data_IF_586426383208
#
_entry.id   IF_586426383208
#
_cell.length_a   1.000
_cell.length_b   1.000
_cell.length_c   1.000
_cell.angle_alpha   90.00
_cell.angle_beta   90.00
_cell.angle_gamma   90.00
#
_symmetry.space_group_name_H-M   'P 1'
#
loop_
_entity.id
_entity.type
_entity.pdbx_description
1 polymer ?
#
# COMPACT_ATOMS: atom_id res chain seq x y z
N UNK A 1 1.69 -4.36 10.45
CA UNK A 1 2.46 -4.78 8.89
C UNK A 1 1.36 -4.53 7.80
N UNK A 2 2.35 -4.08 6.77
CA UNK A 2 1.61 -3.52 5.69
C UNK A 2 1.66 -4.48 4.40
N UNK A 3 0.37 -4.40 3.64
CA UNK A 3 0.61 -5.39 2.19
C UNK A 3 -0.37 -5.03 1.63
N UNK A 4 0.41 -5.32 0.44
CA UNK A 4 -0.41 -4.44 -1.17
C UNK A 4 -0.50 -6.22 -1.66
N UNK A 5 -2.30 -6.13 -2.54
CA UNK A 5 -2.84 -7.23 -3.07
C UNK A 5 -3.09 -6.19 -4.65
N UNK A 6 -2.56 -6.61 -5.95
CA UNK A 6 -2.86 -6.24 -7.34
C UNK A 6 -2.89 -6.84 -8.02
N UNK A 7 -4.20 -6.83 -9.28
CA UNK A 7 -4.32 -7.97 -10.00
C UNK A 7 -4.22 -6.81 -11.61
N UNK A 8 -3.48 -7.74 -12.43
CA UNK A 8 -3.49 -7.33 -13.74
C UNK A 8 -4.10 -8.71 -14.84
N UNK A 9 -4.39 -8.09 -16.16
CA UNK A 9 -4.52 -9.38 -16.89
C UNK A 9 -3.20 -9.85 -17.72
N UNK A 10 -3.48 -10.85 -17.89
CA UNK A 10 -2.42 -11.92 -18.11
C UNK A 10 -3.09 -12.97 -19.09
N UNK A 11 -2.33 -13.68 -19.53
CA UNK A 11 -2.43 -14.87 -20.50
C UNK A 11 -2.26 -16.48 -19.78
N UNK A 12 -2.85 -16.54 -19.15
CA UNK A 12 -2.53 -17.52 -18.08
C UNK A 12 -3.00 -19.35 -18.93
N UNK A 13 -1.41 -19.95 -19.36
CA UNK A 13 -1.52 -21.07 -19.65
C UNK A 13 -2.11 -22.06 -18.72
N UNK A 14 -1.53 -22.32 -17.51
CA UNK A 14 -1.63 -22.82 -16.68
C UNK A 14 -1.91 -21.80 -14.66
N UNK A 15 -2.59 -22.52 -14.63
CA UNK A 15 -2.83 -22.03 -12.99
C UNK A 15 -2.05 -22.44 -12.16
N UNK A 16 -0.94 -21.25 -11.44
CA UNK A 16 -0.36 -21.80 -10.02
C UNK A 16 -0.34 -20.12 -9.16
N UNK A 17 0.14 -20.57 -7.88
CA UNK A 17 0.94 -20.16 -7.29
C UNK A 17 2.38 -20.55 -6.52
N UNK A 18 2.83 -19.15 -6.93
CA UNK A 18 4.72 -19.47 -6.28
C UNK A 18 5.25 -18.60 -5.19
N UNK A 19 5.65 -18.53 -4.39
CA UNK A 19 6.59 -17.25 -3.45
C UNK A 19 8.07 -16.88 -4.28
N UNK A 20 8.09 -16.11 -3.83
CA UNK A 20 9.72 -15.39 -4.86
C UNK A 20 10.15 -14.35 -3.57
N UNK A 21 11.17 -14.16 -3.72
CA UNK A 21 11.66 -13.22 -2.84
C UNK A 21 11.27 -11.78 -3.59
N UNK A 22 10.60 -10.94 -3.04
CA UNK A 22 9.74 -9.16 -3.55
C UNK A 22 11.33 -8.54 -3.43
N UNK A 23 12.31 -8.53 -3.36
CA UNK A 23 13.09 -7.69 -3.24
C UNK A 23 13.93 -7.71 -4.50
N UNK A 24 14.07 -9.53 -4.89
CA UNK A 24 14.91 -9.28 -5.91
C UNK A 24 13.35 -9.74 -7.35
N UNK A 25 12.80 -9.68 -7.25
CA UNK A 25 11.50 -9.55 -7.79
C UNK A 25 11.00 -8.41 -8.67
N UNK A 26 11.69 -7.07 -7.71
CA UNK A 26 11.09 -5.85 -8.15
C UNK A 26 12.52 -4.72 -8.56
N UNK A 27 13.81 -5.95 -8.06
CA UNK A 27 14.82 -5.50 -8.78
C UNK A 27 14.84 -6.33 -10.24
N UNK A 28 14.34 -6.96 -10.79
CA UNK A 28 14.34 -7.93 -12.13
C UNK A 28 13.33 -6.62 -12.69
N UNK A 29 12.16 -6.22 -11.99
CA UNK A 29 11.12 -5.95 -12.92
C UNK A 29 11.95 -4.28 -13.50
N UNK A 30 12.44 -3.83 -12.65
CA UNK A 30 13.40 -2.51 -12.80
C UNK A 30 14.08 -2.53 -14.19
N UNK A 31 14.74 -3.82 -14.19
CA UNK A 31 15.76 -4.25 -15.50
C UNK A 31 15.12 -4.99 -16.47
N UNK A 32 13.87 -5.30 -16.36
CA UNK A 32 13.16 -5.62 -17.71
C UNK A 32 12.80 -4.52 -18.72
N UNK A 33 13.17 -5.27 -19.88
CA UNK A 33 13.14 -3.81 -21.18
C UNK A 33 11.69 -3.90 -21.61
N UNK A 34 10.79 -3.06 -22.35
CA UNK A 34 9.24 -3.22 -22.78
C UNK A 34 9.26 -3.95 -23.77
N UNK A 35 8.75 -4.99 -22.99
CA UNK A 35 8.26 -5.92 -24.14
C UNK A 35 7.43 -6.84 -22.95
N UNK A 36 6.68 -7.75 -23.29
CA UNK A 36 5.97 -8.71 -22.78
C UNK A 36 6.63 -9.31 -22.33
N UNK A 37 6.49 -10.23 -20.83
CA UNK A 37 7.14 -11.29 -20.17
C UNK A 37 6.32 -12.18 -19.86
N UNK A 38 6.81 -13.20 -19.74
CA UNK A 38 6.36 -14.49 -19.40
C UNK A 38 6.89 -14.83 -18.17
N UNK A 39 6.26 -15.87 -17.53
CA UNK A 39 6.34 -16.26 -15.70
C UNK A 39 6.47 -17.77 -16.54
N UNK A 40 7.74 -18.51 -15.90
CA UNK A 40 7.15 -20.22 -15.91
C UNK A 40 7.83 -20.77 -14.79
N UNK A 41 6.98 -21.67 -14.35
CA UNK A 41 7.00 -22.20 -12.90
C UNK A 41 8.64 -23.48 -13.15
N UNK A 42 9.34 -23.77 -12.99
CA UNK A 42 10.46 -24.92 -13.06
C UNK A 42 11.56 -25.26 -12.28
N UNK A 43 10.57 -26.30 -11.56
CA UNK A 43 11.00 -27.12 -10.43
C UNK A 43 10.86 -25.84 -9.53
N UNK A 44 12.27 -25.66 -8.95
CA UNK A 44 12.22 -24.81 -7.26
C UNK A 44 12.12 -23.40 -7.92
N UNK A 45 12.16 -23.08 -9.15
CA UNK A 45 12.21 -21.79 -10.03
C UNK A 45 11.59 -21.24 -10.64
N UNK A 46 10.93 -20.02 -10.33
CA UNK A 46 10.65 -19.07 -11.64
C UNK A 46 11.52 -18.78 -12.81
N UNK A 47 11.16 -18.34 -13.93
CA UNK A 47 12.05 -18.00 -14.96
C UNK A 47 11.30 -17.06 -15.69
N UNK A 48 11.51 -16.01 -15.33
CA UNK A 48 11.18 -14.67 -15.91
C UNK A 48 12.19 -14.05 -17.66
N UNK A 49 11.27 -14.28 -18.39
CA UNK A 49 11.62 -14.06 -19.67
C UNK A 49 10.57 -12.60 -20.24
N UNK A 50 11.63 -11.82 -20.73
CA UNK A 50 10.94 -10.46 -21.94
C UNK A 50 11.93 -10.08 -23.10
N UNK A 51 11.39 -10.52 -24.35
CA UNK A 51 12.65 -10.80 -25.59
C UNK A 51 13.79 -11.47 -24.96
N UNK A 52 14.78 -10.82 -25.17
CA UNK A 52 15.97 -11.57 -25.24
C UNK A 52 16.64 -11.75 -23.77
N UNK A 53 16.05 -11.06 -22.54
CA UNK A 53 16.54 -10.56 -21.52
C UNK A 53 15.75 -12.00 -20.31
N UNK A 54 16.59 -12.69 -19.86
CA UNK A 54 16.42 -13.55 -19.35
C UNK A 54 17.06 -13.94 -17.34
N UNK A 55 15.95 -14.05 -16.69
CA UNK A 55 15.99 -13.87 -14.97
C UNK A 55 15.55 -15.59 -14.36
N UNK A 56 15.89 -15.81 -13.28
CA UNK A 56 15.66 -17.14 -12.64
C UNK A 56 15.55 -16.32 -11.25
N UNK A 57 14.97 -16.85 -10.76
CA UNK A 57 14.21 -16.78 -8.83
C UNK A 57 14.15 -18.12 -8.54
N UNK A 58 14.97 -17.84 -7.24
CA UNK A 58 14.31 -18.74 -6.67
C UNK A 58 13.17 -19.09 -6.17
N UNK A 59 12.04 -20.26 -5.69
CA UNK A 59 11.15 -20.11 -4.97
C UNK A 59 11.38 -20.45 -3.75
N UNK A 60 10.34 -19.75 -2.46
CA UNK A 60 10.11 -20.03 -1.27
C UNK A 60 9.04 -20.82 -0.93
N UNK A 61 8.80 -21.69 0.10
CA UNK A 61 7.71 -22.56 0.51
C UNK A 61 6.73 -21.39 1.11
N UNK A 62 5.75 -22.01 0.23
CA UNK A 62 4.51 -21.18 0.33
C UNK A 62 3.81 -21.37 1.74
N UNK A 63 3.81 -22.65 2.59
CA UNK A 63 3.53 -22.82 3.74
C UNK A 63 4.08 -21.75 4.86
N UNK A 64 5.54 -21.07 4.37
CA UNK A 64 5.76 -20.02 5.65
C UNK A 64 5.84 -18.47 5.21
N UNK A 65 4.54 -18.10 4.40
CA UNK A 65 4.15 -16.98 4.07
C UNK A 65 2.72 -16.93 5.10
N UNK A 66 3.02 -15.51 5.86
CA UNK A 66 2.29 -14.87 6.70
C UNK A 66 1.01 -15.11 6.52
N UNK A 67 0.04 -15.49 7.04
CA UNK A 67 -1.14 -14.87 6.67
C UNK A 67 -1.91 -13.57 6.81
N UNK A 68 -2.07 -13.35 5.89
CA UNK A 68 -2.36 -11.47 5.98
C UNK A 68 -3.89 -11.84 6.26
N UNK A 69 -3.96 -10.70 7.33
CA UNK A 69 -5.33 -10.26 7.99
C UNK A 69 -6.59 -10.26 6.62
N UNK A 70 -7.73 -10.58 6.69
CA UNK A 70 -8.53 -10.14 6.35
C UNK A 70 -8.89 -8.79 6.28
N UNK A 71 -9.61 -8.47 5.38
CA UNK A 71 -9.72 -6.91 4.95
C UNK A 71 -10.63 -6.27 5.54
N UNK A 72 -11.46 -5.81 6.33
CA UNK A 72 -12.62 -5.22 6.89
C UNK A 72 -13.67 -5.00 5.63
N UNK A 73 -14.59 -4.36 6.05
CA UNK A 73 -15.55 -3.77 5.49
C UNK A 73 -15.09 -2.66 4.52
N UNK A 74 -15.39 -2.10 3.62
CA UNK A 74 -15.30 -0.73 2.97
C UNK A 74 -16.05 0.07 3.98
N UNK A 75 -15.65 1.18 4.79
CA UNK A 75 -16.31 2.12 5.64
C UNK A 75 -16.92 3.42 5.12
N UNK A 76 -15.97 3.59 3.65
CA UNK A 76 -16.38 4.72 2.69
C UNK A 76 -15.43 4.52 1.39
N UNK A 77 -16.17 5.99 0.82
CA UNK A 77 -15.06 6.40 -0.43
C UNK A 77 -14.35 7.88 -0.36
N UNK A 78 -13.42 7.98 -0.82
CA UNK A 78 -12.76 9.25 -0.85
C UNK A 78 -11.84 9.48 -2.60
N UNK A 79 -11.85 10.27 -3.18
CA UNK A 79 -11.13 10.81 -4.44
C UNK A 79 -9.57 10.73 -4.35
N UNK A 80 -8.59 9.65 -5.09
CA UNK A 80 -7.78 9.35 -5.06
C UNK A 80 -6.66 10.48 -4.47
N UNK A 81 -6.72 11.54 -5.64
CA UNK A 81 -6.26 12.94 -5.73
C UNK A 81 -6.36 14.01 -4.46
N UNK A 82 -7.06 13.96 -4.25
CA UNK A 82 -7.80 14.68 -2.54
C UNK A 82 -6.78 13.93 -1.60
N UNK A 83 -7.20 12.60 -1.19
CA UNK A 83 -6.56 11.91 -0.47
C UNK A 83 -4.68 11.80 -0.26
N UNK A 84 -4.54 11.80 -1.58
CA UNK A 84 -2.82 11.64 -2.09
C UNK A 84 -2.20 12.89 -1.84
N UNK A 85 -3.41 14.10 -1.81
CA UNK A 85 -2.58 15.57 -2.04
C UNK A 85 -2.82 15.93 -0.33
N UNK A 86 -3.66 15.46 0.33
CA UNK A 86 -3.80 15.63 1.62
C UNK A 86 -2.40 15.06 2.74
N UNK A 87 -2.43 13.63 2.48
CA UNK A 87 -1.14 13.27 2.67
C UNK A 87 0.11 13.45 2.90
N UNK A 88 0.23 13.84 1.28
CA UNK A 88 1.60 14.73 1.07
C UNK A 88 2.19 15.52 2.12
N UNK A 89 0.86 16.72 2.07
CA UNK A 89 1.10 17.78 2.62
C UNK A 89 0.95 18.06 3.94
N UNK A 90 0.56 16.66 4.40
CA UNK A 90 0.95 16.54 6.40
C UNK A 90 2.42 15.81 6.32
N UNK A 91 2.90 15.06 5.73
CA UNK A 91 3.60 13.96 5.88
C UNK A 91 5.09 14.47 5.87
N UNK A 92 5.06 15.85 5.81
CA UNK A 92 6.31 17.03 5.57
C UNK A 92 6.34 17.10 6.89
N UNK A 93 5.47 17.28 8.05
CA UNK A 93 5.95 17.85 9.14
C UNK A 93 5.75 16.37 10.61
N UNK A 94 5.85 15.42 9.84
CA UNK A 94 6.02 14.28 10.50
C UNK A 94 7.79 13.98 11.24
N UNK A 95 8.00 13.69 12.12
CA UNK A 95 9.09 13.27 12.61
C UNK A 95 9.99 12.35 11.89
N UNK A 96 11.46 12.47 11.78
CA UNK A 96 11.83 11.04 11.25
C UNK A 96 12.76 10.26 12.08
N UNK A 97 12.98 10.86 13.65
CA UNK A 97 13.48 9.91 14.46
C UNK A 97 12.45 8.67 15.04
N UNK A 98 13.12 7.49 14.36
CA UNK A 98 12.34 6.29 14.93
C UNK A 98 12.11 6.05 16.73
N UNK A 99 13.04 6.73 17.58
CA UNK A 99 13.02 6.33 18.82
C UNK A 99 12.38 6.98 19.14
N UNK A 100 11.30 7.93 18.56
CA UNK A 100 9.99 8.70 19.08
C UNK A 100 8.91 8.01 17.79
N UNK A 101 8.35 6.75 17.88
CA UNK A 101 7.34 6.23 17.07
C UNK A 101 5.99 6.77 16.27
N UNK A 102 5.42 7.37 17.73
CA UNK A 102 4.47 8.18 17.68
C UNK A 102 4.74 9.37 16.81
N UNK A 103 5.76 10.11 16.56
CA UNK A 103 6.17 11.31 16.02
C UNK A 103 6.09 10.88 14.54
N UNK A 104 6.92 9.82 14.12
CA UNK A 104 7.09 9.58 12.96
C UNK A 104 5.99 9.18 11.63
N UNK A 105 4.54 9.20 12.94
CA UNK A 105 2.84 9.11 12.15
C UNK A 105 2.47 10.10 11.72
N UNK A 106 1.23 10.04 11.02
CA UNK A 106 0.11 10.38 10.81
C UNK A 106 -1.04 10.52 11.49
N UNK A 107 -1.71 11.45 12.36
CA UNK A 107 -2.61 11.10 12.92
C UNK A 107 -4.29 11.16 12.20
N UNK A 108 -5.20 9.96 11.79
CA UNK A 108 -5.98 10.15 11.27
C UNK A 108 -7.05 9.92 11.63
N UNK A 109 -7.42 10.81 12.32
CA UNK A 109 -9.07 10.93 12.82
C UNK A 109 -10.37 11.09 12.04
N UNK A 110 -11.52 10.43 12.24
CA UNK A 110 -12.43 10.34 11.62
C UNK A 110 -14.19 10.73 12.41
N UNK A 111 -14.62 11.65 11.60
CA UNK A 111 -15.88 11.96 12.20
C UNK A 111 -16.78 12.18 11.76
N UNK A 112 -17.50 11.22 11.35
CA UNK A 112 -18.67 11.20 10.33
C UNK A 112 -17.78 11.54 8.69
N UNK A 113 -18.70 12.69 8.07
CA UNK A 113 -17.88 13.32 6.49
C UNK A 113 -16.36 13.56 6.52
N UNK A 114 -15.78 14.23 7.59
CA UNK A 114 -14.59 14.35 8.19
C UNK A 114 -13.38 13.60 8.25
N UNK A 115 -12.46 13.42 7.38
CA UNK A 115 -10.58 12.73 7.80
C UNK A 115 -10.41 14.03 8.19
N UNK A 116 -9.80 14.04 9.17
CA UNK A 116 -8.78 15.09 9.41
C UNK A 116 -6.92 14.18 9.73
N UNK A 117 -6.19 14.59 8.79
CA UNK A 117 -4.69 13.67 9.00
C UNK A 117 -3.91 15.20 9.65
N UNK A 118 -3.29 15.00 11.02
CA UNK A 118 -2.17 15.78 11.48
C UNK A 118 -1.17 14.99 11.52
N UNK A 119 0.12 15.37 11.60
CA UNK A 119 1.50 15.36 12.15
C UNK A 119 2.41 16.64 12.66
N UNK A 120 3.30 15.71 13.34
CA UNK A 120 4.23 16.60 14.09
C UNK A 120 5.62 16.07 14.24
N UNK A 121 6.60 16.99 14.33
CA UNK A 121 8.16 16.95 14.97
C UNK A 121 8.42 17.36 16.17
N UNK A 122 7.19 17.98 16.76
CA UNK A 122 7.40 18.69 18.10
C UNK A 122 8.01 20.48 17.49
N UNK A 123 8.27 20.57 16.30
CA UNK A 123 8.53 22.56 15.98
C UNK A 123 7.84 22.29 15.36
N UNK A 124 7.27 22.06 14.16
CA UNK A 124 5.89 22.22 13.48
C UNK A 124 4.85 20.88 13.58
N UNK A 125 3.78 21.63 13.29
CA UNK A 125 2.49 20.88 13.24
C UNK A 125 2.00 20.75 11.73
N UNK A 126 1.74 20.07 11.29
CA UNK A 126 0.62 20.20 9.87
C UNK A 126 -0.73 19.02 10.32
N UNK A 127 -1.89 19.72 10.16
CA UNK A 127 -3.10 19.35 9.95
C UNK A 127 -3.77 19.81 8.82
N UNK A 128 -4.43 18.64 7.96
CA UNK A 128 -5.47 18.84 7.24
C UNK A 128 -6.64 18.46 7.05
N UNK A 129 -7.90 19.30 6.76
CA UNK A 129 -9.01 18.32 6.73
C UNK A 129 -9.43 18.03 5.24
N UNK A 130 -10.28 16.93 5.08
CA UNK A 130 -10.82 16.33 3.83
C UNK A 130 -12.11 15.67 3.88
N UNK A 131 -13.15 16.17 3.29
CA UNK A 131 -14.40 15.45 3.03
C UNK A 131 -14.17 13.94 2.39
N UNK A 132 -14.66 13.27 2.77
CA UNK A 132 -15.34 11.79 2.24
C UNK A 132 -16.63 11.33 2.20
N UNK A 133 -17.23 9.96 1.48
CA UNK A 133 -18.62 9.31 1.43
C UNK A 133 -18.04 8.38 2.57
N UNK A 134 -18.51 8.51 3.53
CA UNK A 134 -18.71 6.88 4.64
C UNK A 134 -19.66 6.65 4.44
N UNK A 135 -19.57 5.16 4.63
CA UNK A 135 -20.93 4.11 4.28
C UNK A 135 -22.26 4.41 5.96
N UNK A 136 -21.26 4.61 6.93
CA UNK A 136 -22.06 5.30 7.97
C UNK A 136 -21.65 6.29 8.32
N UNK A 137 -22.85 7.27 8.39
CA UNK A 137 -22.31 9.20 9.30
C UNK A 137 -21.76 9.28 10.56
N UNK A 138 -22.19 8.26 11.05
CA UNK A 138 -21.77 8.02 12.65
C UNK A 138 -20.35 7.44 13.04
N UNK A 139 -19.21 7.27 11.88
CA UNK A 139 -18.50 6.57 12.20
C UNK A 139 -17.67 7.64 12.63
N UNK A 140 -17.05 7.27 14.30
CA UNK A 140 -16.03 8.05 14.61
C UNK A 140 -14.91 6.76 15.00
N UNK A 141 -13.71 7.66 14.44
CA UNK A 141 -12.33 6.07 14.53
C UNK A 141 -11.22 7.55 14.38
N UNK A 142 -10.11 7.05 15.20
CA UNK A 142 -8.42 6.86 14.73
C UNK A 142 -8.04 6.45 15.12
N UNK A 143 -6.60 6.65 13.71
CA UNK A 143 -6.06 5.84 13.98
C UNK A 143 -4.00 6.57 13.99
N UNK A 144 -3.36 5.94 14.01
CA UNK A 144 -1.72 6.54 14.14
C UNK A 144 -1.07 5.50 13.02
N UNK A 145 -1.00 6.23 11.77
CA UNK A 145 -0.36 5.26 10.40
C UNK A 145 1.45 6.20 9.93
N UNK A 146 2.24 5.06 10.05
CA UNK A 146 3.43 5.65 9.44
C UNK A 146 3.42 6.46 8.50
N UNK A 147 3.46 8.08 8.70
CA UNK A 147 3.75 8.77 7.50
C UNK A 147 4.62 8.41 6.10
N UNK A 148 5.94 7.79 6.67
CA UNK A 148 6.44 7.09 5.25
C UNK A 148 5.55 5.99 4.24
N UNK A 149 5.51 4.80 5.35
CA UNK A 149 4.22 3.99 4.61
C UNK A 149 3.09 5.05 4.03
N UNK A 150 2.65 5.40 4.45
CA UNK A 150 1.11 6.10 4.03
C UNK A 150 1.44 6.99 2.84
N UNK A 151 3.15 7.81 2.64
CA UNK A 151 3.25 8.27 1.68
C UNK A 151 3.33 7.68 0.50
N UNK A 152 3.78 6.48 0.52
CA UNK A 152 4.60 5.46 -0.52
C UNK A 152 3.26 4.79 -1.02
N UNK A 153 2.04 4.40 -0.11
CA UNK A 153 1.31 4.01 -0.48
C UNK A 153 0.10 4.77 -1.81
N UNK A 154 -0.02 6.54 -0.87
CA UNK A 154 -0.45 7.43 -2.24
C UNK A 154 -0.27 7.70 -3.13
N UNK A 155 1.52 7.25 -3.27
CA UNK A 155 2.14 7.56 -4.77
C UNK A 155 1.71 6.10 -6.02
N UNK A 156 1.26 5.12 -5.11
CA UNK A 156 0.92 3.61 -6.05
C UNK A 156 -0.47 4.25 -6.71
N UNK A 157 -1.31 4.49 -5.20
CA UNK A 157 -2.81 4.65 -5.68
C UNK A 157 -3.14 5.78 -6.22
N UNK A 158 -2.79 6.91 -6.43
CA UNK A 158 -2.68 8.08 -6.51
C UNK A 158 -3.18 7.86 -8.14
N UNK A 159 -2.97 6.89 -9.39
CA UNK A 159 -3.48 6.28 -10.48
C UNK A 159 -5.04 6.24 -10.64
N UNK A 160 -5.47 6.06 -9.67
CA UNK A 160 -6.78 5.06 -9.74
C UNK A 160 -8.03 6.97 -9.42
N UNK A 161 -8.83 6.22 -9.34
CA UNK A 161 -10.49 7.91 -9.33
C UNK A 161 -10.91 7.99 -8.44
N UNK A 162 -10.91 7.27 -7.55
CA UNK A 162 -11.58 6.60 -6.30
C UNK A 162 -10.82 5.51 -5.35
N UNK A 163 -11.00 5.82 -4.12
CA UNK A 163 -10.28 5.15 -3.29
C UNK A 163 -11.38 4.40 -2.18
N UNK A 164 -11.53 2.96 -2.01
CA UNK A 164 -12.62 2.18 -0.94
C UNK A 164 -11.29 2.20 0.38
N UNK A 165 -11.80 2.97 1.37
CA UNK A 165 -11.37 3.01 2.23
C UNK A 165 -12.64 2.00 3.70
N UNK A 166 -11.27 1.09 4.35
CA UNK A 166 -11.42 0.36 4.99
C UNK A 166 -11.27 0.77 6.68
N UNK A 167 -11.64 0.85 7.64
CA UNK A 167 -11.17 0.65 8.83
C UNK A 167 -11.95 -0.08 9.76
N UNK A 168 -10.44 -1.30 10.34
CA UNK A 168 -11.11 -1.93 11.60
C UNK A 168 -11.08 -1.35 12.82
N UNK A 169 -12.10 -1.34 13.79
CA UNK A 169 -11.58 -1.20 15.45
C UNK A 169 -9.92 -1.69 15.93
N UNK A 170 -9.32 -1.46 16.07
CA UNK A 170 -7.86 -1.75 16.65
C UNK A 170 -8.49 -2.59 18.15
N UNK A 171 -7.94 -4.06 17.95
CA UNK A 171 -8.36 -4.58 19.01
C UNK A 171 -7.11 -4.84 20.20
#
# INVERSE_FOLDING_TARGET
>A
ETSAKSSFNADIKEKGRVLVPGRLLSEIARALPNKPVSFTLDGSRVLVVAGSAKFTLPTLPINEYPNLPTLPETSGMIASDIFATAVNQVAIAAGRDESLPTLTGIHVDISGETISLAATDRYRLAVCEINWTPTNPELTTSALLRARTLADAVRTIATTKELSFAIAPTT
#
